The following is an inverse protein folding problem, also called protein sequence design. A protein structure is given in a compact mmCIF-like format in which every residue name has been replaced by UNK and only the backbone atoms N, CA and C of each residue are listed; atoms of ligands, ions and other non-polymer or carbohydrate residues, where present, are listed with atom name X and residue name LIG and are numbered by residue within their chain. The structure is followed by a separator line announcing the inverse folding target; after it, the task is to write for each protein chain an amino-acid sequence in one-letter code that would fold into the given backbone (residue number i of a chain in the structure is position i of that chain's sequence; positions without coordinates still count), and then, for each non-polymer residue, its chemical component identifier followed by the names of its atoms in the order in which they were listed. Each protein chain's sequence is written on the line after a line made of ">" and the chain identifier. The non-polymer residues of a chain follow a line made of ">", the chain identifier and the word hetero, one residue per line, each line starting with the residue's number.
data_IF_514188000345
#
_entry.id   IF_514188000345
#
_cell.length_a   1.000
_cell.length_b   1.000
_cell.length_c   1.000
_cell.angle_alpha   90.00
_cell.angle_beta   90.00
_cell.angle_gamma   90.00
#
_symmetry.space_group_name_H-M   'P 1'
#
loop_
_entity.id
_entity.type
_entity.pdbx_description
1 polymer ?
#
# COMPACT_ATOMS: atom_id res chain seq x y z
N UNK A 1 43.32 8.60 40.19
CA UNK A 1 42.82 9.51 39.75
C UNK A 1 43.84 10.31 38.70
N UNK A 2 43.42 9.43 37.48
CA UNK A 2 42.33 9.42 36.83
C UNK A 2 43.08 8.94 35.23
N UNK A 3 42.43 7.87 34.98
CA UNK A 3 42.63 7.53 33.38
C UNK A 3 42.15 8.58 32.62
N UNK A 4 43.14 9.45 32.17
CA UNK A 4 42.32 10.48 30.65
C UNK A 4 41.99 9.87 29.30
N UNK A 5 41.00 9.27 29.30
CA UNK A 5 39.99 8.88 27.88
C UNK A 5 39.88 10.02 27.18
N UNK A 6 40.79 10.27 26.09
CA UNK A 6 40.61 11.16 24.82
C UNK A 6 39.17 10.25 24.09
N UNK A 7 38.37 10.61 24.09
CA UNK A 7 37.25 10.20 22.74
C UNK A 7 37.16 11.15 21.95
N UNK A 8 38.03 10.53 20.59
CA UNK A 8 38.08 10.94 19.63
C UNK A 8 36.41 11.22 19.17
N UNK A 9 36.39 12.08 19.06
CA UNK A 9 35.08 12.90 18.62
C UNK A 9 35.31 12.77 16.77
N UNK A 10 35.39 12.02 16.21
CA UNK A 10 35.35 11.42 14.53
C UNK A 10 34.43 12.82 14.63
N UNK A 11 35.11 13.23 13.48
CA UNK A 11 33.60 14.49 12.54
C UNK A 11 33.36 13.13 11.43
N UNK A 12 32.02 13.08 11.29
CA UNK A 12 31.64 12.32 10.24
C UNK A 12 31.68 12.95 8.96
N UNK A 13 32.67 11.86 8.31
CA UNK A 13 32.85 11.97 7.19
C UNK A 13 31.30 12.48 6.28
N UNK A 14 31.85 13.05 4.91
CA UNK A 14 30.97 12.72 4.15
C UNK A 14 30.06 12.04 3.46
N UNK A 15 31.03 10.79 3.33
CA UNK A 15 30.37 9.69 2.81
C UNK A 15 29.83 8.75 4.32
N UNK A 16 29.81 9.22 5.31
CA UNK A 16 28.63 8.55 6.53
C UNK A 16 27.67 9.33 5.96
N UNK A 17 27.35 10.70 6.21
CA UNK A 17 26.11 11.29 6.09
C UNK A 17 25.81 10.91 4.60
N UNK A 18 26.07 10.85 3.43
CA UNK A 18 25.30 10.33 2.52
C UNK A 18 24.95 8.91 2.31
N UNK A 19 25.45 8.05 2.69
CA UNK A 19 25.15 6.68 3.57
C UNK A 19 23.76 6.69 4.08
N UNK A 20 23.68 7.57 5.37
CA UNK A 20 22.47 7.56 6.04
C UNK A 20 21.34 8.17 5.26
N UNK A 21 21.80 9.28 4.40
CA UNK A 21 20.41 9.50 3.72
C UNK A 21 20.16 8.73 2.74
N UNK A 22 21.07 8.05 2.21
CA UNK A 22 20.30 7.12 1.21
C UNK A 22 19.87 5.70 1.63
N UNK A 23 20.01 5.55 2.96
CA UNK A 23 19.56 4.14 3.88
C UNK A 23 18.17 4.49 4.18
N UNK A 24 17.68 5.96 4.43
CA UNK A 24 16.38 6.69 5.11
C UNK A 24 15.30 6.38 3.68
N UNK A 25 15.77 7.09 2.97
CA UNK A 25 15.10 6.78 1.35
C UNK A 25 14.86 5.64 1.24
N UNK A 26 16.06 4.57 0.69
CA UNK A 26 15.28 3.27 0.35
C UNK A 26 14.72 2.31 1.64
N UNK A 27 15.00 2.73 2.28
CA UNK A 27 13.76 1.92 3.63
C UNK A 27 12.21 2.36 3.70
N UNK A 28 12.53 3.20 3.06
CA UNK A 28 10.46 4.62 3.53
C UNK A 28 9.69 3.83 2.31
N UNK A 29 10.35 3.60 1.41
CA UNK A 29 9.88 2.91 0.24
C UNK A 29 9.54 1.12 -0.36
N UNK A 30 10.49 0.90 0.88
CA UNK A 30 10.19 -1.10 0.91
C UNK A 30 9.04 -1.26 1.81
N UNK A 31 9.27 -0.63 2.82
CA UNK A 31 8.31 -0.60 3.83
C UNK A 31 6.92 -1.20 3.45
N UNK A 32 6.16 -0.40 2.65
CA UNK A 32 4.62 -0.91 2.21
C UNK A 32 5.25 -2.43 1.18
N UNK A 33 5.52 -2.36 0.53
CA UNK A 33 6.40 -3.91 -0.09
C UNK A 33 6.32 -4.95 0.90
N UNK A 34 6.65 -4.96 2.27
CA UNK A 34 6.58 -5.62 3.14
C UNK A 34 5.13 -6.03 3.54
N UNK A 35 4.62 -5.02 3.75
CA UNK A 35 3.04 -5.24 4.79
C UNK A 35 2.19 -6.07 3.40
N UNK A 36 1.96 -5.97 1.67
CA UNK A 36 1.66 -6.42 0.75
C UNK A 36 1.82 -7.89 0.80
N UNK A 37 0.19 -8.48 1.63
CA UNK A 37 -0.15 -9.42 1.23
C UNK A 37 -0.84 -9.66 0.52
N UNK A 38 -1.29 -11.25 0.07
CA UNK A 38 -1.89 -11.80 -0.85
C UNK A 38 -3.46 -10.81 -1.58
N UNK A 39 -3.49 -9.77 -2.23
CA UNK A 39 -5.40 -9.80 -2.55
C UNK A 39 -6.23 -11.09 -2.54
N UNK A 40 -7.50 -11.26 -1.43
CA UNK A 40 -8.32 -12.22 -1.28
C UNK A 40 -9.69 -11.76 -1.67
N UNK A 41 -9.75 -11.85 -2.75
CA UNK A 41 -11.28 -11.93 -3.85
C UNK A 41 -12.25 -12.34 -2.88
N UNK A 42 -13.44 -11.93 -2.62
CA UNK A 42 -14.53 -13.01 -2.44
C UNK A 42 -14.63 -14.34 -4.07
N UNK A 43 -15.46 -15.17 -3.72
CA UNK A 43 -15.79 -16.01 -4.33
C UNK A 43 -16.89 -15.50 -5.79
N UNK A 44 -16.96 -15.41 -6.37
CA UNK A 44 -17.33 -15.16 -7.85
C UNK A 44 -19.16 -15.29 -7.28
N UNK A 45 -19.62 -16.39 -6.87
CA UNK A 45 -20.48 -16.76 -6.18
C UNK A 45 -20.99 -15.59 -5.50
N UNK A 46 -19.96 -15.01 -4.39
CA UNK A 46 -20.72 -14.15 -3.83
C UNK A 46 -20.69 -13.13 -3.94
N UNK A 47 -20.00 -12.38 -5.54
CA UNK A 47 -20.61 -11.42 -6.42
C UNK A 47 -21.58 -11.73 -7.03
N UNK A 48 -22.06 -12.76 -7.67
CA UNK A 48 -22.93 -12.91 -8.14
C UNK A 48 -24.02 -12.87 -7.38
N UNK A 49 -24.54 -13.07 -6.16
CA UNK A 49 -25.23 -12.95 -4.98
C UNK A 49 -25.57 -11.64 -4.98
N UNK A 50 -24.75 -10.55 -4.90
CA UNK A 50 -24.64 -9.30 -4.72
C UNK A 50 -25.38 -9.03 -6.11
N UNK A 51 -24.54 -9.38 -7.22
CA UNK A 51 -25.27 -8.69 -8.47
C UNK A 51 -26.91 -8.72 -8.83
N UNK A 52 -27.29 -10.29 -7.86
CA UNK A 52 -28.50 -11.03 -7.89
C UNK A 52 -29.89 -9.49 -7.19
N UNK A 53 -29.03 -9.55 -6.18
CA UNK A 53 -29.56 -8.45 -5.07
C UNK A 53 -29.90 -6.89 -5.52
N UNK A 54 -28.45 -6.39 -6.22
CA UNK A 54 -28.45 -4.57 -7.14
C UNK A 54 -29.07 -4.88 -8.22
N UNK A 55 -29.10 -5.62 -9.25
CA UNK A 55 -28.98 -5.73 -10.75
C UNK A 55 -30.09 -6.78 -11.24
N UNK A 56 -30.62 -7.81 -10.32
CA UNK A 56 -31.37 -8.72 -10.72
C UNK A 56 -30.45 -9.87 -11.30
N UNK A 57 -29.02 -9.86 -11.25
CA UNK A 57 -28.31 -10.64 -11.79
C UNK A 57 -27.79 -9.87 -13.33
N UNK A 58 -28.34 -9.07 -13.69
CA UNK A 58 -27.96 -8.50 -15.06
C UNK A 58 -26.61 -7.31 -14.88
N UNK A 59 -25.49 -7.69 -14.85
CA UNK A 59 -23.96 -7.52 -15.40
C UNK A 59 -23.91 -6.69 -16.12
N UNK A 60 -25.06 -5.88 -16.86
CA UNK A 60 -24.85 -5.40 -18.10
C UNK A 60 -25.89 -4.25 -18.17
N UNK A 61 -26.55 -4.42 -16.79
CA UNK A 61 -27.58 -3.24 -16.66
C UNK A 61 -27.12 -1.91 -17.12
N UNK A 62 -27.77 -1.00 -17.71
CA UNK A 62 -27.61 0.33 -17.74
C UNK A 62 -29.65 0.59 -18.21
N UNK A 63 -29.84 1.32 -16.96
CA UNK A 63 -31.24 2.07 -16.90
C UNK A 63 -31.28 3.46 -17.11
N UNK A 64 -30.18 4.21 -17.23
CA UNK A 64 -30.06 5.22 -17.38
C UNK A 64 -29.98 6.05 -16.08
N UNK A 65 -30.35 5.96 -14.91
CA UNK A 65 -30.33 6.29 -13.05
C UNK A 65 -28.60 6.52 -13.09
N UNK A 66 -27.95 6.88 -14.05
CA UNK A 66 -26.37 7.03 -12.73
C UNK A 66 -25.44 6.37 -12.62
N UNK A 67 -26.34 4.96 -12.54
CA UNK A 67 -25.44 3.44 -12.38
C UNK A 67 -25.11 2.49 -13.48
N UNK A 68 -24.06 1.72 -13.25
CA UNK A 68 -23.76 0.70 -14.28
C UNK A 68 -23.19 -0.91 -14.18
N UNK A 69 -23.77 -1.49 -14.71
CA UNK A 69 -23.16 -2.96 -14.30
C UNK A 69 -23.82 -3.57 -13.07
N UNK A 70 -23.59 -4.43 -13.10
CA UNK A 70 -24.45 -5.82 -12.23
C UNK A 70 -24.21 -5.46 -10.45
N UNK A 71 -23.12 -4.56 -10.40
CA UNK A 71 -22.82 -3.70 -9.07
C UNK A 71 -23.12 -2.25 -8.80
N UNK A 72 -24.13 -1.85 -9.54
CA UNK A 72 -24.88 -0.59 -9.98
C UNK A 72 -23.35 0.58 -9.56
N UNK A 73 -22.16 0.50 -9.97
CA UNK A 73 -21.13 1.25 -10.00
C UNK A 73 -21.44 2.62 -10.59
N UNK A 74 -21.64 3.87 -9.78
CA UNK A 74 -21.68 5.45 -10.07
C UNK A 74 -21.16 5.87 -11.65
N UNK A 75 -21.55 6.34 -12.78
CA UNK A 75 -20.63 6.37 -13.60
C UNK A 75 -20.43 7.69 -14.13
#
# INVERSE_FOLDING_TARGET
>A
MLLNSKGKHRRPSKTIRFATLAGITGAAVAVPLMGATNASAASVSTWDAVAQCESGGNWSINTGNGYYGGLQFSQ
#
